data_IF_949447732332
#
_entry.id   IF_949447732332
#
_cell.length_a   1.000
_cell.length_b   1.000
_cell.length_c   1.000
_cell.angle_alpha   90.00
_cell.angle_beta   90.00
_cell.angle_gamma   90.00
#
_symmetry.space_group_name_H-M   'P 1'
#
loop_
_entity.id
_entity.type
_entity.pdbx_description
1 polymer ?
#
# COMPACT_ATOMS: atom_id res chain seq x y z
N UNK A 1 -17.89 -1.47 30.34
CA UNK A 1 -17.34 -0.99 29.67
C UNK A 1 -17.20 -1.55 28.68
N UNK A 2 -17.16 -1.20 27.68
CA UNK A 2 -17.76 -1.53 26.04
C UNK A 2 -16.51 -2.05 25.74
N UNK A 3 -15.52 -3.49 25.70
CA UNK A 3 -14.71 -3.94 25.31
C UNK A 3 -14.53 -3.58 23.45
N UNK A 4 -13.48 -2.77 23.41
CA UNK A 4 -13.22 -2.44 21.92
C UNK A 4 -13.10 -3.52 21.35
N UNK A 5 -13.90 -3.85 19.85
CA UNK A 5 -13.55 -4.92 18.93
C UNK A 5 -12.10 -5.77 18.50
N UNK A 6 -11.51 -7.09 18.51
CA UNK A 6 -10.16 -7.22 18.80
C UNK A 6 -9.47 -6.67 17.45
N UNK A 7 -10.78 -6.82 16.27
CA UNK A 7 -9.64 -6.20 15.34
C UNK A 7 -9.54 -4.58 14.88
N UNK A 8 -10.80 -3.63 15.83
CA UNK A 8 -9.92 -2.06 16.06
C UNK A 8 -9.17 -2.13 16.82
N UNK A 9 -8.94 -3.21 17.94
CA UNK A 9 -7.49 -2.84 19.16
C UNK A 9 -6.60 -3.34 18.16
N UNK A 10 -6.30 -3.85 17.11
CA UNK A 10 -5.39 -4.86 16.13
C UNK A 10 -5.14 -3.36 15.59
N UNK A 11 -5.88 -2.30 14.73
CA UNK A 11 -5.96 -1.39 14.08
C UNK A 11 -5.47 -0.33 14.51
N UNK A 12 -5.91 -0.21 15.91
CA UNK A 12 -4.59 0.86 17.09
C UNK A 12 -3.77 0.35 17.37
N UNK A 13 -3.41 -0.59 17.42
CA UNK A 13 -1.86 -1.10 17.62
C UNK A 13 -1.11 -0.65 16.80
N UNK A 14 -1.52 -1.35 15.46
CA UNK A 14 -1.02 -1.01 14.15
C UNK A 14 -0.54 0.23 13.92
N UNK A 15 -1.43 1.20 13.87
CA UNK A 15 -1.78 2.63 13.59
C UNK A 15 -0.33 3.33 14.62
N UNK A 16 -0.30 3.19 16.28
CA UNK A 16 0.35 3.98 16.65
C UNK A 16 1.75 3.12 16.74
N UNK A 17 2.40 1.92 16.21
CA UNK A 17 3.55 1.48 15.75
C UNK A 17 4.16 1.94 14.41
N UNK A 18 3.36 2.53 13.50
CA UNK A 18 3.25 3.16 12.07
C UNK A 18 4.07 4.43 13.11
N UNK A 19 3.03 4.90 13.77
CA UNK A 19 3.45 6.66 14.46
C UNK A 19 4.78 6.50 14.79
N UNK A 20 4.83 5.77 16.18
CA UNK A 20 6.39 5.11 16.36
C UNK A 20 7.63 5.06 15.33
N UNK A 21 7.04 4.73 14.44
CA UNK A 21 8.27 4.13 13.60
C UNK A 21 8.64 5.04 12.46
N UNK A 22 7.92 5.65 12.34
CA UNK A 22 8.41 6.82 11.47
C UNK A 22 8.93 8.06 12.37
N UNK A 23 8.89 8.38 13.49
CA UNK A 23 9.79 9.49 14.52
C UNK A 23 11.37 9.06 14.60
N UNK A 24 11.72 7.34 14.79
CA UNK A 24 13.17 6.60 14.92
C UNK A 24 13.34 6.94 13.42
N UNK A 25 12.61 6.34 12.25
CA UNK A 25 13.45 6.87 11.22
C UNK A 25 12.67 6.45 9.61
N UNK A 26 13.35 6.30 8.49
CA UNK A 26 12.78 6.04 7.47
C UNK A 26 12.43 4.59 6.84
N UNK A 27 11.26 4.49 6.73
CA UNK A 27 10.69 3.08 6.84
C UNK A 27 9.52 3.11 5.88
N UNK A 28 9.55 1.59 5.36
CA UNK A 28 8.53 1.52 3.98
C UNK A 28 7.29 0.29 4.61
N UNK A 29 6.12 0.52 4.77
CA UNK A 29 4.95 0.00 5.29
C UNK A 29 4.19 -0.55 3.85
N UNK A 30 3.55 -1.80 4.36
CA UNK A 30 2.90 -2.33 2.77
C UNK A 30 1.73 -2.62 3.27
N UNK A 31 0.45 -1.28 3.25
CA UNK A 31 -0.57 -1.91 3.16
C UNK A 31 -0.93 -1.78 4.02
N UNK A 32 -2.37 -1.76 5.33
CA UNK A 32 -2.30 -1.90 6.98
C UNK A 32 -2.53 -0.29 7.01
N UNK A 33 -3.80 0.16 5.35
CA UNK A 33 -4.18 1.93 5.49
C UNK A 33 -2.31 2.80 5.95
N UNK A 34 -1.74 2.16 5.42
CA UNK A 34 -0.51 2.82 5.93
C UNK A 34 -0.21 4.89 4.97
N UNK A 35 -1.06 4.94 3.67
CA UNK A 35 -1.30 5.81 2.96
C UNK A 35 -2.28 6.83 3.57
N UNK A 36 -3.40 6.29 4.75
CA UNK A 36 -4.29 6.96 5.37
C UNK A 36 -3.53 7.28 6.44
N UNK A 37 -3.23 6.34 7.43
CA UNK A 37 -2.82 6.41 8.45
C UNK A 37 -1.85 7.99 8.89
N UNK A 38 -1.07 7.93 7.94
CA UNK A 38 0.08 8.75 7.74
C UNK A 38 -0.03 9.86 7.30
N UNK A 39 -1.38 10.30 6.54
CA UNK A 39 -1.73 11.10 4.90
C UNK A 39 -1.05 12.66 6.09
N UNK A 40 -0.70 12.79 7.18
CA UNK A 40 -0.67 14.55 7.16
C UNK A 40 1.02 14.38 7.41
N UNK A 41 1.96 13.10 7.44
CA UNK A 41 3.22 13.14 7.77
C UNK A 41 3.95 14.04 6.31
N UNK A 42 4.49 14.92 6.22
CA UNK A 42 5.09 15.62 5.27
C UNK A 42 5.93 15.50 4.23
N UNK A 43 6.92 13.94 4.75
CA UNK A 43 7.66 12.99 3.84
C UNK A 43 7.31 12.00 3.27
N UNK A 44 6.07 11.85 3.46
CA UNK A 44 5.04 10.39 2.79
C UNK A 44 5.04 10.64 1.15
N UNK A 45 5.28 9.24 0.82
CA UNK A 45 5.19 8.65 -0.85
C UNK A 45 4.11 7.84 -0.17
N UNK A 46 3.49 7.29 -1.26
CA UNK A 46 2.18 6.46 -1.14
C UNK A 46 1.66 5.80 -2.73
N UNK A 47 2.12 4.71 -2.69
CA UNK A 47 2.32 3.95 -3.95
C UNK A 47 1.54 2.72 -3.76
N UNK A 48 0.58 2.55 -5.14
CA UNK A 48 -0.46 1.45 -5.40
C UNK A 48 0.40 0.66 -6.34
N UNK A 49 0.72 -0.26 -6.30
CA UNK A 49 1.00 -1.93 -7.53
C UNK A 49 -0.21 -2.22 -8.20
N UNK A 50 -0.18 -2.51 -9.21
CA UNK A 50 -1.22 -2.79 -10.00
C UNK A 50 -0.80 -3.84 -11.21
N UNK A 51 -1.58 -5.14 -11.82
CA UNK A 51 -1.16 -5.45 -12.49
C UNK A 51 -1.98 -5.98 -13.40
N UNK A 52 -2.16 -6.30 -14.72
CA UNK A 52 -3.59 -7.10 -15.57
C UNK A 52 -3.43 -8.36 -14.76
N UNK A 53 -4.74 -9.08 -15.00
CA UNK A 53 -5.11 -9.88 -14.18
C UNK A 53 -4.97 -11.35 -14.48
N UNK A 54 -3.78 -11.66 -15.52
CA UNK A 54 -3.20 -12.69 -16.21
C UNK A 54 -2.08 -12.36 -15.82
N UNK A 55 -0.65 -11.50 -15.62
CA UNK A 55 0.31 -11.52 -15.29
C UNK A 55 0.09 -11.77 -13.81
N UNK A 56 -0.52 -11.32 -12.92
CA UNK A 56 -1.21 -12.04 -11.43
C UNK A 56 -1.17 -13.12 -11.00
N UNK A 57 -2.06 -13.80 -12.28
CA UNK A 57 -2.70 -15.13 -12.12
C UNK A 57 -1.15 -15.87 -12.09
N UNK A 58 -0.08 -15.83 -13.86
CA UNK A 58 0.76 -16.27 -13.94
C UNK A 58 1.80 -16.33 -12.61
N UNK A 59 1.70 -15.16 -12.38
CA UNK A 59 2.94 -14.93 -11.12
C UNK A 59 2.40 -14.98 -9.44
N UNK A 60 1.41 -15.72 -9.58
CA UNK A 60 0.88 -16.53 -8.43
C UNK A 60 1.32 -18.33 -8.87
N UNK A 61 0.55 -18.10 -9.64
CA UNK A 61 0.72 -19.71 -9.92
C UNK A 61 2.36 -20.20 -9.76
N UNK A 62 3.21 -19.41 -10.37
CA UNK A 62 4.79 -19.72 -10.12
C UNK A 62 5.14 -19.36 -8.70
N UNK A 63 4.95 -18.55 -8.04
CA UNK A 63 5.29 -18.15 -6.79
C UNK A 63 4.62 -19.44 -5.40
N UNK A 64 3.65 -20.11 -6.18
CA UNK A 64 3.00 -20.87 -4.90
C UNK A 64 2.86 -22.25 -5.15
N UNK A 65 3.35 -22.57 -6.59
CA UNK A 65 3.12 -24.17 -7.35
C UNK A 65 1.88 -24.69 -7.57
N UNK A 66 0.81 -23.74 -7.44
CA UNK A 66 -0.42 -23.44 -7.08
C UNK A 66 -1.17 -23.46 -9.12
N UNK A 67 -2.28 -24.27 -9.33
CA UNK A 67 -3.49 -24.18 -10.56
C UNK A 67 -3.78 -22.79 -10.76
N UNK A 68 -4.08 -22.77 -11.93
CA UNK A 68 -4.81 -21.67 -12.56
C UNK A 68 -5.89 -20.85 -11.53
N UNK A 69 -7.01 -22.19 -11.20
CA UNK A 69 -8.13 -22.06 -10.38
C UNK A 69 -7.62 -21.25 -9.12
N UNK A 70 -6.67 -21.94 -8.43
CA UNK A 70 -6.54 -21.94 -6.88
C UNK A 70 -5.72 -20.70 -7.38
N UNK A 71 -4.74 -19.99 -7.93
CA UNK A 71 -4.37 -18.46 -8.29
C UNK A 71 -5.72 -17.72 -8.38
N UNK A 72 -6.65 -17.37 -9.30
CA UNK A 72 -7.38 -16.86 -8.97
C UNK A 72 -8.22 -16.88 -7.96
N UNK A 73 -8.78 -18.00 -7.14
CA UNK A 73 -9.58 -18.06 -5.58
C UNK A 73 -8.20 -16.90 -4.99
N UNK A 74 -7.26 -17.30 -4.79
CA UNK A 74 -6.51 -17.01 -4.11
C UNK A 74 -6.21 -15.27 -4.08
N UNK A 75 -6.34 -14.97 -5.14
CA UNK A 75 -6.33 -13.45 -5.34
C UNK A 75 -7.70 -12.31 -5.62
N UNK A 76 -8.56 -13.53 -5.59
CA UNK A 76 -10.07 -12.68 -5.41
C UNK A 76 -10.16 -12.12 -3.80
N UNK A 77 -9.84 -13.63 -3.16
CA UNK A 77 -9.84 -13.64 -1.46
C UNK A 77 -8.88 -12.29 -0.64
N UNK A 78 -7.80 -12.40 -1.36
CA UNK A 78 -6.94 -11.62 -0.70
C UNK A 78 -7.26 -9.82 -1.15
N UNK A 79 -7.68 -9.73 -2.49
CA UNK A 79 -8.27 -8.20 -3.07
C UNK A 79 -9.16 -7.97 -1.85
N UNK A 80 -9.83 -9.06 -2.13
CA UNK A 80 -11.69 -8.78 -1.39
C UNK A 80 -11.64 -8.61 -0.03
N UNK A 81 -10.46 -8.80 0.75
CA UNK A 81 -10.03 -8.68 2.22
C UNK A 81 -9.48 -7.70 2.31
N UNK A 82 -8.26 -6.76 1.20
CA UNK A 82 -8.54 -5.38 1.39
C UNK A 82 -8.88 -4.28 0.96
N UNK A 83 -9.70 -4.90 -0.19
CA UNK A 83 -11.08 -3.67 0.08
C UNK A 83 -11.76 -3.41 1.34
N UNK A 84 -12.04 -4.43 2.04
CA UNK A 84 -13.05 -4.63 3.26
C UNK A 84 -12.58 -4.00 3.73
N UNK A 85 -11.09 -4.40 4.47
CA UNK A 85 -10.45 -4.03 5.44
C UNK A 85 -10.20 -2.14 5.10
N UNK A 86 -9.70 -1.81 4.07
CA UNK A 86 -9.12 -0.58 3.67
C UNK A 86 -10.38 0.51 3.79
N UNK A 87 -11.31 0.01 3.08
CA UNK A 87 -12.57 0.67 2.99
C UNK A 87 -12.92 0.93 4.49
N UNK A 88 -13.32 -0.28 5.13
CA UNK A 88 -13.94 0.09 6.61
C UNK A 88 -13.30 1.22 7.14
N UNK A 89 -11.70 0.67 7.15
CA UNK A 89 -11.10 1.67 8.39
C UNK A 89 -10.87 2.92 8.14
N UNK A 90 -10.91 3.44 6.43
CA UNK A 90 -10.21 4.66 5.90
C UNK A 90 -11.84 5.35 5.33
N UNK A 91 -12.44 4.95 4.94
CA UNK A 91 -14.19 5.39 4.31
C UNK A 91 -13.13 6.00 3.04
N UNK A 92 -12.63 5.36 2.57
CA UNK A 92 -12.31 5.50 1.28
C UNK A 92 -11.78 4.04 0.33
N UNK A 93 -12.11 4.44 -1.20
CA UNK A 93 -11.80 3.22 -1.73
C UNK A 93 -10.37 2.80 -2.78
N UNK A 94 -10.34 1.41 -1.77
CA UNK A 94 -9.01 0.77 -2.35
C UNK A 94 -8.49 1.12 -3.66
N UNK A 95 -7.87 0.71 -3.83
CA UNK A 95 -7.13 1.03 -5.53
C UNK A 95 -7.45 2.13 -6.37
N UNK A 96 -8.27 3.51 -5.47
CA UNK A 96 -7.99 4.45 -6.16
C UNK A 96 -7.51 5.14 -6.79
N UNK A 97 -6.91 5.73 -7.39
CA UNK A 97 -5.83 6.09 -7.99
C UNK A 97 -5.62 7.95 -7.26
N UNK A 98 -6.53 8.76 -6.53
CA UNK A 98 -6.37 9.44 -6.09
C UNK A 98 -5.85 9.49 -4.41
N UNK A 99 -6.09 8.33 -4.22
CA UNK A 99 -5.67 8.28 -2.62
C UNK A 99 -4.26 7.89 -2.23
N UNK A 100 -3.32 7.61 -3.67
CA UNK A 100 -1.80 6.92 -3.69
C UNK A 100 -1.16 8.31 -4.34
N UNK A 101 -0.18 8.59 -4.05
CA UNK A 101 0.98 9.83 -4.96
C UNK A 101 1.00 9.05 -6.04
N UNK A 102 1.37 7.41 -6.42
CA UNK A 102 1.69 6.97 -7.45
C UNK A 102 0.55 5.88 -7.46
N UNK A 103 0.19 5.81 -8.83
CA UNK A 103 -0.25 4.03 -9.30
C UNK A 103 0.78 3.74 -10.32
N UNK A 104 1.17 2.64 -9.77
CA UNK A 104 2.14 1.85 -11.06
C UNK A 104 1.91 0.16 -11.58
N UNK A 105 1.77 0.23 -12.79
CA UNK A 105 1.42 -1.16 -13.33
C UNK A 105 2.72 -1.67 -13.35
N UNK A 106 2.96 -3.01 -12.30
CA UNK A 106 3.80 -3.81 -12.89
C UNK A 106 3.89 -5.28 -13.79
N UNK A 107 3.13 -5.39 -14.58
CA UNK A 107 2.79 -6.12 -15.72
C UNK A 107 3.54 -5.19 -16.93
N UNK A 108 3.28 -4.17 -16.89
CA UNK A 108 4.06 -3.01 -17.83
C UNK A 108 5.45 -2.86 -17.44
N UNK A 109 5.58 -2.46 -16.17
CA UNK A 109 7.29 -1.86 -15.55
C UNK A 109 8.20 -3.07 -15.27
N UNK A 110 7.52 -4.18 -14.90
CA UNK A 110 8.06 -5.28 -13.62
C UNK A 110 8.33 -4.43 -12.65
N UNK A 111 9.39 -5.97 -11.84
CA UNK A 111 9.83 -5.28 -10.98
C UNK A 111 10.49 -4.27 -10.24
N UNK A 112 11.49 -4.07 -11.51
CA UNK A 112 12.86 -2.96 -11.26
C UNK A 112 12.35 -1.95 -11.63
N UNK A 113 11.86 -1.29 -12.74
CA UNK A 113 11.10 -0.69 -13.35
C UNK A 113 10.08 0.47 -12.30
N UNK A 114 8.95 -0.83 -11.73
CA UNK A 114 8.50 -0.54 -10.48
C UNK A 114 9.51 0.49 -9.79
N UNK A 115 10.54 -0.25 -8.94
CA UNK A 115 11.20 -0.28 -8.12
C UNK A 115 12.31 1.18 -8.51
N UNK A 116 12.72 1.41 -9.55
CA UNK A 116 13.32 2.62 -9.97
C UNK A 116 12.73 3.44 -9.96
N UNK A 117 10.88 3.80 -10.63
CA UNK A 117 10.01 4.93 -10.20
C UNK A 117 9.92 5.11 -9.08
N UNK A 118 9.39 4.73 -8.26
CA UNK A 118 9.54 5.04 -6.89
C UNK A 118 11.01 5.48 -5.98
N UNK A 119 11.75 4.70 -6.40
CA UNK A 119 13.20 5.73 -5.95
C UNK A 119 13.76 6.97 -6.48
N UNK A 120 13.17 7.38 -7.92
CA UNK A 120 13.18 8.65 -7.99
C UNK A 120 12.21 9.75 -8.05
N UNK A 121 11.36 9.42 -7.42
CA UNK A 121 10.50 10.02 -7.08
C UNK A 121 10.56 9.82 -5.29
N UNK A 122 10.99 9.34 -4.85
CA UNK A 122 11.51 9.81 -3.37
C UNK A 122 12.80 10.42 -3.98
N UNK A 123 14.10 10.30 -4.00
CA UNK A 123 14.74 11.44 -4.86
C UNK A 123 13.90 12.68 -4.70
N UNK A 124 13.51 13.06 -5.97
CA UNK A 124 13.24 14.25 -5.95
C UNK A 124 12.15 14.87 -4.79
N UNK A 125 11.25 14.26 -4.40
CA UNK A 125 10.73 14.93 -3.35
C UNK A 125 11.05 14.88 -2.02
N UNK A 126 11.82 13.90 -1.63
CA UNK A 126 12.65 14.25 -0.52
C UNK A 126 14.10 14.73 -0.58
N UNK A 127 14.77 15.48 -1.50
CA UNK A 127 15.96 16.49 -1.72
C UNK A 127 15.03 17.77 -1.41
N UNK A 128 13.67 18.15 -1.99
CA UNK A 128 13.68 19.73 -2.07
C UNK A 128 13.14 20.09 -0.12
N UNK A 129 13.30 21.29 0.25
CA UNK A 129 13.35 21.61 1.53
C UNK A 129 11.76 21.72 1.84
N UNK A 130 11.55 21.83 2.86
CA UNK A 130 10.42 22.27 3.16
C UNK A 130 9.29 23.31 3.01
N UNK A 131 10.37 23.78 2.80
CA UNK A 131 9.87 25.90 1.71
C UNK A 131 9.40 25.53 0.44
N UNK A 132 10.11 24.70 -0.42
CA UNK A 132 10.36 24.53 -1.64
C UNK A 132 8.76 23.92 -1.98
N UNK A 133 8.16 23.17 -1.29
CA UNK A 133 6.88 22.23 -1.39
C UNK A 133 5.60 22.94 -1.08
N UNK A 134 5.35 24.30 -0.96
CA UNK A 134 4.11 25.07 -1.06
C UNK A 134 4.11 25.09 -2.90
N UNK A 135 3.28 23.92 -2.73
CA UNK A 135 2.09 24.37 -4.66
C UNK A 135 0.58 24.23 -4.09
#
# INVERSE_FOLDING_TARGET
GVDVPINDQLFITQTEIMKSAVEEGSCVFIGRCADYVLRNHPARISVFIYADKEARIHRVCERHGISRDEAIDMINKNDKSRVNYYNFYTGRKWGKFDNYHLSLDSSLLGIEGCAKMIADVAKIYLSETPEEKQI
#
